data_IF_680246999990
#
_entry.id   IF_680246999990
#
_cell.length_a   1.000
_cell.length_b   1.000
_cell.length_c   1.000
_cell.angle_alpha   90.00
_cell.angle_beta   90.00
_cell.angle_gamma   90.00
#
_symmetry.space_group_name_H-M   'P 1'
#
loop_
_entity.id
_entity.type
_entity.pdbx_description
1 polymer ?
#
# COMPACT_ATOMS: atom_id res chain seq x y z
N UNK A 1 44.23 18.03 2.94
CA UNK A 1 43.01 17.06 3.15
C UNK A 1 41.90 17.08 2.54
N UNK A 2 42.47 16.66 0.48
CA UNK A 2 41.17 16.41 -0.32
C UNK A 2 39.96 15.36 0.02
N UNK A 3 39.02 15.67 0.01
CA UNK A 3 37.76 14.51 0.07
C UNK A 3 37.96 14.65 -1.23
N UNK A 4 38.25 12.55 -1.47
CA UNK A 4 37.83 12.02 -2.48
C UNK A 4 36.41 11.95 -2.46
N UNK A 5 35.91 12.94 -3.74
CA UNK A 5 34.57 12.55 -3.87
C UNK A 5 34.43 11.44 -5.03
N UNK A 6 33.99 10.15 -4.90
CA UNK A 6 33.70 9.22 -5.39
C UNK A 6 33.71 9.30 -6.70
N UNK A 7 33.66 8.75 -8.07
CA UNK A 7 33.81 9.51 -9.50
C UNK A 7 32.08 9.56 -9.60
N UNK A 8 31.24 8.53 -8.72
CA UNK A 8 29.96 9.15 -9.81
C UNK A 8 28.91 9.99 -8.97
N UNK A 9 29.84 10.13 -8.00
CA UNK A 9 28.66 11.93 -7.41
C UNK A 9 29.07 13.01 -8.10
N UNK A 10 29.78 12.61 -9.24
CA UNK A 10 29.88 14.07 -10.09
C UNK A 10 29.28 13.70 -11.82
N UNK A 11 28.46 12.75 -11.50
CA UNK A 11 27.69 12.10 -12.58
C UNK A 11 25.83 12.87 -12.34
N UNK A 12 26.25 14.37 -13.15
CA UNK A 12 24.83 14.78 -12.67
C UNK A 12 24.39 13.89 -14.17
N UNK A 13 23.26 13.40 -13.63
CA UNK A 13 22.32 12.59 -14.39
C UNK A 13 21.29 13.45 -14.70
N UNK A 14 20.75 14.27 -15.91
CA UNK A 14 19.67 15.19 -16.02
C UNK A 14 18.33 14.81 -16.15
N UNK A 15 18.06 13.42 -16.63
CA UNK A 15 17.02 12.92 -16.80
C UNK A 15 16.56 12.00 -15.26
N UNK A 16 17.42 12.23 -14.16
CA UNK A 16 16.82 12.20 -12.63
C UNK A 16 15.90 13.18 -12.08
N UNK A 17 16.18 14.06 -12.27
CA UNK A 17 15.66 15.55 -12.16
C UNK A 17 14.15 15.85 -13.14
N UNK A 18 13.66 14.94 -13.82
CA UNK A 18 12.58 14.81 -14.27
C UNK A 18 11.89 13.39 -13.81
N UNK A 19 12.55 12.56 -13.15
CA UNK A 19 11.02 11.26 -12.76
C UNK A 19 10.74 11.91 -11.33
N UNK A 20 9.47 11.61 -11.29
CA UNK A 20 8.03 12.30 -10.86
C UNK A 20 7.79 11.18 -9.95
N UNK A 21 8.13 11.99 -8.40
CA UNK A 21 8.33 11.38 -6.89
C UNK A 21 6.58 11.01 -6.70
N UNK A 22 5.79 11.12 -7.43
CA UNK A 22 4.43 11.64 -7.05
C UNK A 22 3.68 10.32 -7.13
N UNK A 23 3.14 9.64 -5.79
CA UNK A 23 2.65 7.99 -5.89
C UNK A 23 1.54 7.79 -6.98
N UNK A 24 1.86 6.73 -7.42
CA UNK A 24 1.16 5.73 -8.15
C UNK A 24 -0.45 5.33 -7.34
N UNK A 25 -1.24 6.08 -8.02
CA UNK A 25 -2.53 5.92 -6.94
C UNK A 25 -3.54 5.50 -7.92
N UNK A 26 -4.13 3.94 -7.25
CA UNK A 26 -5.45 3.43 -7.75
C UNK A 26 -7.04 4.19 -7.38
N UNK A 27 -7.09 5.03 -8.04
CA UNK A 27 -8.30 6.19 -7.59
C UNK A 27 -9.64 5.62 -8.35
N UNK A 28 -9.63 4.94 -8.96
CA UNK A 28 -10.99 3.96 -9.72
C UNK A 28 -12.16 3.55 -8.36
N UNK A 29 -13.17 4.23 -8.97
CA UNK A 29 -13.96 3.74 -7.79
C UNK A 29 -15.23 2.99 -8.64
N UNK A 30 -15.40 1.67 -8.56
CA UNK A 30 -16.30 0.75 -9.18
C UNK A 30 -17.61 1.32 -8.68
N UNK A 31 -18.64 0.32 -8.94
CA UNK A 31 -19.95 0.13 -8.94
C UNK A 31 -20.29 -0.13 -7.50
N UNK A 32 -20.12 0.87 -6.60
CA UNK A 32 -20.63 0.83 -5.25
C UNK A 32 -21.65 -0.15 -4.75
N UNK A 33 -22.54 -0.10 -5.12
CA UNK A 33 -23.77 -0.46 -5.09
C UNK A 33 -23.50 -2.20 -5.23
N UNK A 34 -22.95 -3.00 -6.57
CA UNK A 34 -22.64 -4.08 -6.49
C UNK A 34 -21.01 -4.31 -5.31
N UNK A 35 -20.50 -3.72 -5.14
CA UNK A 35 -19.19 -4.17 -4.27
C UNK A 35 -19.65 -4.06 -2.85
N UNK A 36 -21.10 -3.27 -2.21
CA UNK A 36 -22.22 -3.80 -1.53
C UNK A 36 -22.82 -4.67 -1.17
N UNK A 37 -23.73 -5.36 -2.33
CA UNK A 37 -24.34 -6.16 -2.81
C UNK A 37 -23.71 -7.71 -2.61
N UNK A 38 -22.68 -7.31 -2.89
CA UNK A 38 -21.72 -8.96 -3.42
C UNK A 38 -20.64 -8.95 -1.74
N UNK A 39 -20.63 -7.74 -1.25
CA UNK A 39 -19.65 -8.19 -0.02
C UNK A 39 -21.31 -8.67 1.54
N UNK A 40 -22.01 -7.93 0.95
CA UNK A 40 -23.86 -8.48 1.96
C UNK A 40 -23.98 -10.02 1.68
N UNK A 41 -23.63 -10.48 0.70
CA UNK A 41 -24.05 -11.91 0.24
C UNK A 41 -23.15 -13.01 1.17
N UNK A 42 -21.42 -12.73 0.92
CA UNK A 42 -20.48 -13.24 1.49
C UNK A 42 -20.92 -13.05 3.19
N UNK A 43 -21.10 -11.97 3.73
CA UNK A 43 -21.54 -11.82 5.40
C UNK A 43 -22.88 -12.77 5.56
N UNK A 44 -24.31 -13.03 4.45
CA UNK A 44 -24.74 -14.00 4.80
C UNK A 44 -24.45 -15.50 4.57
N UNK A 45 -23.54 -15.68 3.74
CA UNK A 45 -23.09 -16.78 3.77
C UNK A 45 -22.75 -17.61 4.83
N UNK A 46 -22.03 -16.50 5.41
CA UNK A 46 -21.06 -17.22 6.48
C UNK A 46 -21.80 -16.75 8.00
N UNK A 47 -22.41 -16.57 8.43
CA UNK A 47 -23.66 -15.59 9.50
C UNK A 47 -23.13 -16.42 10.46
N UNK A 48 -23.15 -17.98 10.67
CA UNK A 48 -22.90 -18.78 11.20
C UNK A 48 -21.65 -18.28 12.05
N UNK A 49 -20.38 -17.76 11.37
CA UNK A 49 -19.20 -17.73 11.59
C UNK A 49 -19.14 -16.27 11.95
N UNK A 50 -19.97 -15.30 12.08
CA UNK A 50 -19.72 -14.17 12.19
C UNK A 50 -20.44 -13.55 13.39
N UNK A 51 -20.12 -13.19 14.36
CA UNK A 51 -20.58 -12.83 15.46
C UNK A 51 -21.30 -11.44 15.49
N UNK A 52 -22.34 -11.36 15.66
CA UNK A 52 -23.74 -10.28 15.35
C UNK A 52 -23.61 -9.68 13.67
N UNK A 53 -23.39 -10.76 12.74
CA UNK A 53 -23.56 -10.47 11.37
C UNK A 53 -24.64 -9.23 10.60
N UNK A 54 -25.30 -9.31 11.62
CA UNK A 54 -26.64 -8.41 10.90
C UNK A 54 -26.67 -6.68 11.24
N UNK A 55 -25.53 -6.52 12.65
CA UNK A 55 -25.12 -5.38 13.24
C UNK A 55 -24.06 -4.68 11.83
N UNK A 56 -22.49 -5.59 12.09
CA UNK A 56 -21.82 -5.76 11.26
C UNK A 56 -22.87 -5.64 9.42
N UNK A 57 -23.06 -6.52 8.64
CA UNK A 57 -23.55 -5.87 7.81
C UNK A 57 -24.06 -4.40 7.69
N UNK A 58 -24.99 -4.30 8.19
CA UNK A 58 -25.40 -2.96 8.61
C UNK A 58 -24.66 -2.04 8.39
N UNK A 59 -23.51 -1.96 9.31
CA UNK A 59 -22.33 -1.12 9.58
C UNK A 59 -21.72 -1.06 8.71
N UNK A 60 -21.61 -1.50 7.68
CA UNK A 60 -20.50 -2.08 6.06
C UNK A 60 -21.57 -1.29 5.27
N UNK A 61 -22.90 -2.36 5.27
CA UNK A 61 -23.50 -1.69 3.90
C UNK A 61 -24.41 -0.03 4.16
N UNK A 62 -24.50 0.33 5.17
CA UNK A 62 -25.25 1.58 5.53
C UNK A 62 -24.55 2.66 5.37
N UNK A 63 -23.71 2.34 6.81
CA UNK A 63 -23.10 3.87 7.41
C UNK A 63 -21.57 4.09 6.49
N UNK A 64 -21.06 2.77 6.51
CA UNK A 64 -19.32 3.08 5.37
C UNK A 64 -20.27 3.54 4.06
N UNK A 65 -21.19 2.47 3.41
CA UNK A 65 -21.21 2.69 1.97
C UNK A 65 -21.62 4.07 1.85
N UNK A 66 -22.43 4.68 2.95
CA UNK A 66 -23.10 5.96 2.47
C UNK A 66 -21.98 6.93 2.64
N UNK A 67 -21.32 6.64 3.48
CA UNK A 67 -19.64 8.05 3.40
C UNK A 67 -19.14 7.54 2.08
N UNK A 68 -18.59 6.83 1.67
CA UNK A 68 -17.91 6.52 0.44
C UNK A 68 -18.89 7.13 -1.04
N UNK A 69 -20.10 6.61 -0.99
CA UNK A 69 -21.05 7.06 -2.26
C UNK A 69 -20.74 8.58 -1.82
N UNK A 70 -21.05 9.11 -0.83
CA UNK A 70 -21.02 10.59 -0.98
C UNK A 70 -20.22 11.58 -0.93
N UNK A 71 -19.04 10.65 -1.14
CA UNK A 71 -17.09 11.04 -1.25
C UNK A 71 -17.13 10.62 -2.59
N UNK A 72 -17.51 10.30 -3.25
CA UNK A 72 -17.20 9.85 -4.62
C UNK A 72 -18.49 10.32 -5.36
N UNK A 73 -19.57 10.87 -4.78
CA UNK A 73 -20.55 11.05 -6.22
C UNK A 73 -19.83 12.85 -6.58
N UNK A 74 -20.00 12.73 -8.06
CA UNK A 74 -19.64 13.95 -9.16
C UNK A 74 -20.51 15.20 -8.55
N UNK A 75 -21.66 15.05 -7.65
CA UNK A 75 -22.53 15.96 -8.10
C UNK A 75 -22.11 17.04 -6.86
N UNK A 76 -21.15 16.22 -5.50
CA UNK A 76 -21.43 17.01 -3.89
C UNK A 76 -20.09 18.02 -4.04
N UNK A 77 -20.64 19.13 -3.46
CA UNK A 77 -20.21 20.44 -3.43
C UNK A 77 -19.18 20.42 -2.28
N UNK A 78 -19.78 19.88 -1.33
CA UNK A 78 -18.39 18.84 -0.14
C UNK A 78 -18.29 17.68 -0.14
N UNK A 79 -17.18 17.43 -0.04
CA UNK A 79 -17.32 15.92 0.40
C UNK A 79 -17.10 15.69 1.97
N UNK A 80 -18.17 14.63 2.27
CA UNK A 80 -18.29 13.97 3.94
C UNK A 80 -17.01 13.56 4.40
N UNK A 81 -16.75 13.88 5.61
CA UNK A 81 -15.56 13.94 6.65
C UNK A 81 -16.15 12.74 7.50
N UNK A 82 -15.59 11.73 7.67
CA UNK A 82 -16.06 10.92 8.91
C UNK A 82 -15.84 10.77 9.96
N UNK A 83 -16.47 10.23 11.22
CA UNK A 83 -16.28 10.94 12.23
C UNK A 83 -15.15 9.79 12.94
N UNK A 84 -14.39 9.82 13.86
CA UNK A 84 -13.20 9.03 14.92
C UNK A 84 -14.04 7.58 15.07
N UNK A 85 -15.12 7.72 15.68
CA UNK A 85 -15.87 6.81 16.05
C UNK A 85 -16.85 5.83 14.84
N UNK A 86 -16.81 6.63 13.82
CA UNK A 86 -17.25 5.63 12.48
C UNK A 86 -15.85 4.70 12.10
N UNK A 87 -14.41 5.33 12.40
CA UNK A 87 -13.79 4.81 12.06
C UNK A 87 -12.84 3.52 12.50
N UNK A 88 -13.49 4.03 13.91
CA UNK A 88 -12.96 3.27 15.34
C UNK A 88 -13.90 1.69 14.86
N UNK A 89 -15.48 1.82 15.08
CA UNK A 89 -16.10 1.01 14.43
C UNK A 89 -15.94 0.26 13.19
N UNK A 90 -15.71 0.90 12.08
CA UNK A 90 -15.20 0.24 11.01
C UNK A 90 -13.62 -0.62 10.98
N UNK A 91 -12.92 -0.02 11.89
CA UNK A 91 -11.64 -0.93 12.39
C UNK A 91 -11.85 -2.24 13.02
N UNK A 92 -12.87 -2.22 13.92
CA UNK A 92 -13.14 -3.30 14.67
C UNK A 92 -14.45 -4.58 13.91
N UNK A 93 -15.21 -4.09 13.17
CA UNK A 93 -15.56 -4.78 12.01
C UNK A 93 -14.77 -5.32 11.05
N UNK A 94 -13.91 -4.80 10.69
CA UNK A 94 -12.76 -5.18 9.64
C UNK A 94 -11.54 -6.57 10.38
N UNK A 95 -11.48 -5.89 11.78
CA UNK A 95 -11.03 -7.52 12.73
C UNK A 95 -12.05 -8.22 12.27
N UNK A 96 -12.68 -8.43 12.82
CA UNK A 96 -14.02 -9.25 13.07
C UNK A 96 -14.52 -10.04 12.03
N UNK A 97 -13.87 -9.82 10.62
CA UNK A 97 -14.32 -9.86 9.04
C UNK A 97 -13.12 -10.56 8.81
N UNK A 98 -12.25 -9.67 9.08
CA UNK A 98 -10.62 -10.61 8.71
C UNK A 98 -9.95 -12.18 9.30
N UNK A 99 -10.50 -11.83 10.66
CA UNK A 99 -11.18 -13.78 11.11
C UNK A 99 -11.95 -14.05 10.83
N UNK A 100 -13.09 -13.83 10.27
CA UNK A 100 -14.37 -14.91 9.96
C UNK A 100 -14.30 -15.52 8.63
N UNK A 101 -13.82 -14.45 7.69
CA UNK A 101 -13.77 -14.74 5.82
C UNK A 101 -12.72 -15.56 5.27
N UNK A 102 -12.54 -16.06 4.42
CA UNK A 102 -11.41 -16.47 3.94
C UNK A 102 -11.05 -14.95 2.71
N UNK A 103 -9.90 -14.91 2.26
CA UNK A 103 -9.28 -14.17 1.40
C UNK A 103 -10.36 -13.87 0.10
N UNK A 104 -10.72 -14.92 -0.62
CA UNK A 104 -11.40 -15.00 -1.57
C UNK A 104 -13.08 -14.03 -1.42
N UNK A 105 -13.28 -13.70 -0.02
CA UNK A 105 -14.30 -13.11 -0.02
C UNK A 105 -14.50 -11.69 0.60
N UNK A 106 -13.22 -11.32 0.98
CA UNK A 106 -12.33 -10.44 1.71
C UNK A 106 -12.29 -9.05 0.58
N UNK A 107 -11.90 -9.20 -0.62
CA UNK A 107 -11.87 -7.94 -1.44
C UNK A 107 -12.67 -6.96 -1.62
N UNK A 108 -13.95 -6.96 -1.24
CA UNK A 108 -14.71 -6.14 -1.51
C UNK A 108 -14.40 -4.90 0.06
N UNK A 109 -14.25 -5.70 0.57
CA UNK A 109 -14.48 -4.91 2.26
C UNK A 109 -12.42 -4.08 2.00
N UNK A 110 -11.50 -5.06 1.30
CA UNK A 110 -10.81 -3.99 0.97
C UNK A 110 -10.32 -2.89 0.13
N UNK A 111 -11.36 -2.82 -1.04
CA UNK A 111 -11.89 -2.22 -1.96
C UNK A 111 -12.53 -0.89 -1.40
N UNK A 112 -13.57 -0.95 -0.23
CA UNK A 112 -13.59 0.00 0.40
C UNK A 112 -12.16 0.78 1.00
N UNK A 113 -11.66 0.04 1.63
CA UNK A 113 -11.00 0.76 2.61
C UNK A 113 -9.75 1.19 1.60
N UNK A 114 -9.38 0.57 0.07
CA UNK A 114 -8.61 1.28 -0.61
C UNK A 114 -9.14 3.15 -1.02
N UNK A 115 -10.29 2.72 -1.16
CA UNK A 115 -11.10 4.00 -1.71
C UNK A 115 -10.78 5.24 -0.64
N UNK A 116 -11.32 4.71 0.98
CA UNK A 116 -10.82 5.31 2.04
C UNK A 116 -9.93 5.91 2.14
N UNK A 117 -8.87 5.36 2.09
CA UNK A 117 -7.53 5.71 2.38
C UNK A 117 -7.09 6.91 1.84
N UNK A 118 -7.78 7.34 0.42
CA UNK A 118 -7.72 8.27 -0.29
C UNK A 118 -7.99 9.79 0.22
N UNK A 119 -9.03 9.38 1.15
CA UNK A 119 -9.08 10.59 2.24
C UNK A 119 -7.63 10.63 3.83
N UNK A 120 -7.53 12.56 3.61
CA UNK A 120 -6.22 13.05 4.66
C UNK A 120 -7.30 12.11 5.67
N UNK A 121 -8.15 12.55 6.10
CA UNK A 121 -8.40 11.94 7.78
C UNK A 121 -9.30 10.71 8.18
N UNK A 122 -9.05 9.80 6.96
CA UNK A 122 -9.12 8.21 7.24
C UNK A 122 -7.43 7.86 7.16
N UNK A 123 -6.82 8.20 6.34
CA UNK A 123 -4.99 8.27 6.28
C UNK A 123 -4.89 8.23 7.68
N UNK A 124 -4.65 9.73 8.42
CA UNK A 124 -4.25 10.51 9.31
C UNK A 124 -5.12 8.98 10.61
N UNK A 125 -5.85 8.83 10.78
CA UNK A 125 -6.49 8.12 11.71
C UNK A 125 -6.03 7.05 11.46
N UNK A 126 -5.84 6.38 10.28
CA UNK A 126 -4.81 5.02 10.20
C UNK A 126 -3.25 4.95 10.82
N UNK A 127 -2.41 6.40 10.68
CA UNK A 127 -1.43 6.45 10.82
C UNK A 127 -1.48 6.68 12.48
N UNK A 128 -2.24 7.30 13.17
CA UNK A 128 -2.16 7.23 15.01
C UNK A 128 -3.02 6.03 15.32
N UNK A 129 -3.50 5.03 14.89
CA UNK A 129 -4.04 3.83 15.08
C UNK A 129 -2.76 2.69 15.17
N UNK A 130 -1.43 3.22 14.11
CA UNK A 130 -0.86 2.03 13.86
C UNK A 130 -0.12 1.38 15.55
N UNK A 131 0.25 0.52 15.09
CA UNK A 131 0.64 -0.70 16.01
C UNK A 131 -0.43 -1.02 17.47
N UNK A 132 -1.63 0.13 17.17
CA UNK A 132 -2.52 -0.67 18.34
C UNK A 132 -3.31 -2.00 18.15
N UNK A 133 -4.44 -2.06 18.81
CA UNK A 133 -5.04 -3.15 18.59
C UNK A 133 -6.10 -2.69 17.91
N UNK A 134 -6.34 -1.36 17.71
CA UNK A 134 -7.08 -1.19 16.32
C UNK A 134 -6.63 -0.58 15.30
N UNK A 135 -5.49 -0.85 15.13
CA UNK A 135 -4.71 -0.85 13.77
C UNK A 135 -5.52 -1.77 12.55
N UNK A 136 -6.47 -1.62 11.42
CA UNK A 136 -6.96 -2.12 10.34
C UNK A 136 -5.87 -2.57 9.53
N UNK A 137 -5.03 -2.12 9.23
CA UNK A 137 -3.50 -2.17 8.07
C UNK A 137 -2.91 -2.91 8.64
N UNK A 138 -2.72 -3.30 9.41
CA UNK A 138 -1.69 -4.45 10.39
C UNK A 138 -2.58 -5.83 10.10
N UNK A 139 -4.09 -5.42 10.31
CA UNK A 139 -4.96 -6.75 10.12
C UNK A 139 -4.82 -7.39 8.81
N UNK A 140 -4.92 -6.05 8.05
CA UNK A 140 -5.15 -6.25 6.31
C UNK A 140 -4.00 -7.31 5.57
N UNK A 141 -2.64 -6.72 6.13
CA UNK A 141 -1.24 -6.68 5.87
C UNK A 141 -0.99 -8.18 6.56
N UNK A 142 -1.31 -8.32 7.15
CA UNK A 142 -1.05 -9.63 8.00
C UNK A 142 -1.98 -11.02 7.01
N UNK A 143 -2.94 -10.99 6.94
CA UNK A 143 -4.32 -11.57 6.15
C UNK A 143 -3.52 -11.33 4.56
N UNK A 144 -3.22 -10.52 4.13
CA UNK A 144 -2.56 -10.74 2.94
C UNK A 144 -1.01 -11.84 2.40
N UNK A 145 -0.11 -11.49 3.60
CA UNK A 145 0.63 -13.16 3.80
C UNK A 145 0.32 -14.21 3.66
N UNK A 146 -0.46 -14.39 4.87
CA UNK A 146 -1.19 -15.71 4.86
C UNK A 146 -1.83 -16.06 3.66
N UNK A 147 -2.39 -15.07 2.74
CA UNK A 147 -3.01 -15.36 1.39
C UNK A 147 -1.53 -15.57 0.67
N UNK A 148 -0.38 -15.22 0.49
CA UNK A 148 0.60 -15.56 -0.58
C UNK A 148 1.06 -16.34 -0.07
N UNK A 149 1.51 -17.40 1.34
CA UNK A 149 2.01 -17.93 1.99
C UNK A 149 1.61 -19.14 1.32
N UNK A 150 0.49 -19.38 1.06
CA UNK A 150 -0.36 -20.86 0.70
C UNK A 150 -0.53 -20.67 -0.78
N UNK A 151 0.39 -21.83 -1.91
CA UNK A 151 0.56 -21.74 -3.46
C UNK A 151 -1.07 -21.95 -3.97
N UNK A 152 -1.78 -23.05 -3.22
CA UNK A 152 -2.66 -23.83 -3.82
C UNK A 152 -3.82 -22.37 -3.70
N UNK A 153 -3.94 -21.57 -2.43
CA UNK A 153 -5.00 -20.51 -2.46
C UNK A 153 -4.40 -19.15 -2.67
N UNK A 154 -3.13 -19.21 -3.65
CA UNK A 154 -2.58 -17.36 -4.12
C UNK A 154 -3.95 -17.51 -5.43
N UNK A 155 -4.36 -18.43 -6.25
CA UNK A 155 -4.52 -18.02 -7.47
C UNK A 155 -6.01 -17.75 -7.16
N UNK A 156 -6.86 -18.36 -5.97
CA UNK A 156 -8.28 -18.32 -5.33
C UNK A 156 -8.59 -16.99 -4.52
N UNK A 157 -7.11 -16.42 -4.21
CA UNK A 157 -7.04 -15.06 -3.20
C UNK A 157 -6.69 -14.52 -4.05
N UNK A 158 -6.11 -14.01 -5.27
CA UNK A 158 -5.72 -13.38 -6.06
C UNK A 158 -6.59 -11.70 -6.39
N UNK A 159 -8.04 -11.68 -5.94
CA UNK A 159 -8.53 -10.29 -6.25
C UNK A 159 -8.32 -9.77 -4.79
N UNK A 160 -7.81 -10.59 -3.37
CA UNK A 160 -8.05 -9.91 -2.69
C UNK A 160 -6.70 -9.53 -2.39
N UNK A 161 -5.44 -10.33 -2.79
CA UNK A 161 -3.72 -9.69 -2.85
C UNK A 161 -3.65 -8.36 -3.76
N UNK A 162 -4.40 -8.49 -4.98
CA UNK A 162 -4.04 -7.38 -5.79
C UNK A 162 -5.28 -6.32 -5.53
N UNK A 163 -5.91 -6.40 -4.58
CA UNK A 163 -6.73 -5.22 -3.90
C UNK A 163 -6.44 -4.63 -2.75
N UNK A 164 -5.28 -5.25 -1.71
CA UNK A 164 -4.57 -4.99 -0.99
C UNK A 164 -3.36 -4.62 -1.38
N UNK A 165 -2.75 -4.39 -2.72
CA UNK A 165 -1.25 -3.71 -3.09
C UNK A 165 -1.69 -2.72 -3.58
N UNK A 166 -2.92 -2.36 -4.24
CA UNK A 166 -3.74 -1.03 -4.41
C UNK A 166 -4.22 -0.45 -3.60
N UNK A 167 -4.44 -0.33 -2.02
CA UNK A 167 -4.54 -0.05 -0.87
C UNK A 167 -3.58 0.24 -0.70
N UNK A 168 -2.39 -0.68 -0.65
CA UNK A 168 -1.11 0.06 -0.16
C UNK A 168 -0.73 1.56 -0.51
N UNK A 169 -0.65 0.67 -2.09
CA UNK A 169 -0.43 2.50 -3.15
C UNK A 169 -1.29 3.19 -2.92
N UNK A 170 -2.66 3.56 -2.65
CA UNK A 170 -3.09 4.53 -2.31
C UNK A 170 -2.28 5.01 -0.67
N UNK A 171 -2.24 4.51 0.40
CA UNK A 171 -1.63 4.74 2.12
C UNK A 171 -0.60 5.80 1.53
N UNK A 172 -0.17 5.78 0.12
CA UNK A 172 1.03 6.45 0.05
C UNK A 172 0.67 8.29 -0.35
N UNK A 173 -0.66 8.19 -0.27
CA UNK A 173 -0.82 9.41 -0.76
C UNK A 173 -0.60 10.31 0.40
N UNK A 174 -0.70 10.34 1.77
CA UNK A 174 -0.52 10.38 2.93
C UNK A 174 0.80 10.17 3.73
N UNK A 175 1.79 11.30 4.17
CA UNK A 175 2.83 10.99 4.18
C UNK A 175 2.63 10.53 6.02
N UNK A 176 2.15 11.01 6.59
CA UNK A 176 1.92 10.07 7.70
C UNK A 176 2.04 8.70 8.26
N UNK A 177 0.40 7.84 6.92
CA UNK A 177 0.69 6.92 7.21
C UNK A 177 1.68 5.96 6.47
N UNK A 178 2.24 6.57 5.45
CA UNK A 178 3.39 6.32 4.49
C UNK A 178 4.74 6.14 5.36
N UNK A 179 4.67 6.90 6.73
CA UNK A 179 6.07 7.17 7.30
C UNK A 179 5.70 5.87 8.53
N UNK A 180 4.03 5.71 8.71
CA UNK A 180 3.81 4.71 9.95
C UNK A 180 4.07 3.63 9.42
N UNK A 181 3.44 2.87 7.75
CA UNK A 181 3.78 1.68 7.38
C UNK A 181 5.29 1.54 7.62
N UNK A 182 6.14 1.93 6.77
CA UNK A 182 7.60 2.20 6.85
C UNK A 182 8.44 2.28 7.87
N UNK A 183 8.21 2.75 9.14
CA UNK A 183 8.47 2.80 10.19
C UNK A 183 7.97 1.33 11.29
N UNK A 184 6.99 1.44 11.60
CA UNK A 184 6.29 0.14 12.01
C UNK A 184 6.09 -1.54 11.41
N UNK A 185 5.95 -1.45 10.27
CA UNK A 185 5.37 -2.14 9.20
C UNK A 185 6.55 -2.76 8.31
N UNK A 186 7.47 -2.39 8.40
CA UNK A 186 8.64 -1.87 7.29
C UNK A 186 8.44 -3.71 6.59
N UNK A 187 9.25 -4.69 7.43
CA UNK A 187 9.77 -6.02 6.77
C UNK A 187 8.51 -6.73 6.27
N UNK A 188 7.22 -6.33 7.08
CA UNK A 188 6.53 -7.28 6.46
C UNK A 188 5.57 -6.27 5.28
N UNK A 189 5.79 -5.41 5.23
CA UNK A 189 5.34 -4.29 3.66
C UNK A 189 6.72 -5.47 2.54
N UNK A 190 7.31 -5.78 3.03
CA UNK A 190 8.68 -5.82 2.48
C UNK A 190 8.43 -7.39 1.62
N UNK A 191 8.36 -8.25 2.51
CA UNK A 191 7.71 -9.38 2.48
C UNK A 191 6.45 -9.43 1.25
N UNK A 192 5.59 -8.19 1.74
CA UNK A 192 4.49 -8.47 0.65
C UNK A 192 4.82 -8.13 -0.56
N UNK A 193 5.82 -7.32 -0.58
CA UNK A 193 6.36 -6.52 -1.81
C UNK A 193 6.95 -7.71 -2.61
N UNK A 194 8.06 -8.36 -2.08
CA UNK A 194 9.42 -9.42 -2.77
C UNK A 194 8.32 -10.49 -3.42
N UNK A 195 7.09 -10.87 -2.32
CA UNK A 195 5.97 -11.84 -3.14
C UNK A 195 5.46 -11.65 -3.71
N UNK A 196 4.89 -10.58 -3.90
CA UNK A 196 3.75 -10.42 -5.39
C UNK A 196 4.63 -9.99 -6.06
N UNK A 197 5.93 -9.10 -6.20
CA UNK A 197 6.99 -9.01 -7.66
C UNK A 197 6.95 -10.11 -8.31
N UNK A 198 7.29 -11.34 -7.56
CA UNK A 198 7.60 -12.25 -8.23
C UNK A 198 6.36 -13.39 -7.94
N UNK A 199 5.26 -12.96 -8.31
CA UNK A 199 4.20 -13.65 -8.25
C UNK A 199 3.60 -14.21 -9.83
N UNK A 200 3.36 -14.95 -9.83
CA UNK A 200 2.91 -15.85 -11.68
C UNK A 200 1.58 -15.06 -12.04
N UNK A 201 0.59 -14.29 -11.54
CA UNK A 201 0.10 -13.56 -12.12
C UNK A 201 0.36 -11.81 -12.35
N UNK A 202 0.18 -11.56 -14.00
CA UNK A 202 0.95 -9.72 -14.57
C UNK A 202 0.99 -9.23 -13.80
N UNK A 203 -0.93 -9.36 -13.15
CA UNK A 203 -1.59 -8.18 -12.70
C UNK A 203 -1.23 -7.66 -11.35
N UNK A 204 -0.57 -8.92 -10.55
CA UNK A 204 -0.36 -8.95 -9.13
C UNK A 204 0.67 -8.09 -9.12
N UNK A 205 2.01 -8.98 -10.47
CA UNK A 205 3.00 -8.37 -10.10
C UNK A 205 3.01 -6.34 -10.45
N UNK A 206 2.28 -6.39 -11.80
CA UNK A 206 2.19 -4.60 -11.66
C UNK A 206 1.85 -3.90 -10.27
N UNK A 207 0.79 -4.49 -10.02
CA UNK A 207 0.00 -3.30 -8.61
C UNK A 207 1.57 -3.24 -7.90
N UNK A 208 2.30 -4.49 -7.31
CA UNK A 208 3.24 -4.57 -6.70
C UNK A 208 4.34 -4.01 -7.30
N UNK A 209 4.65 -3.70 -8.37
CA UNK A 209 5.64 -2.81 -9.24
C UNK A 209 5.40 -1.31 -8.56
N UNK A 210 4.22 -0.55 -8.79
CA UNK A 210 3.27 0.07 -8.32
C UNK A 210 3.78 0.72 -7.04
N UNK A 211 3.20 -0.61 -5.71
CA UNK A 211 3.66 0.05 -4.26
C UNK A 211 5.07 0.28 -4.17
N UNK A 212 6.19 -0.59 -5.41
CA UNK A 212 7.22 -0.44 -4.92
C UNK A 212 7.96 0.62 -5.47
N UNK A 213 6.94 1.59 -6.37
CA UNK A 213 7.60 2.51 -6.83
C UNK A 213 7.12 3.83 -5.59
N UNK A 214 5.95 3.41 -5.24
CA UNK A 214 5.39 4.58 -4.21
C UNK A 214 6.28 4.66 -3.22
N UNK A 215 6.89 3.57 -2.69
CA UNK A 215 7.80 3.23 -1.35
C UNK A 215 9.06 3.96 -1.94
N UNK A 216 9.94 4.02 -3.03
CA UNK A 216 11.08 4.34 -3.53
C UNK A 216 11.12 6.10 -3.30
N UNK A 217 9.76 6.36 -4.31
CA UNK A 217 9.40 7.71 -4.59
C UNK A 217 9.24 8.90 -3.13
N UNK A 218 8.66 7.93 -2.01
CA UNK A 218 8.27 8.39 -0.54
C UNK A 218 9.72 8.63 0.31
N UNK A 219 10.82 7.71 0.01
CA UNK A 219 11.92 7.67 0.86
C UNK A 219 12.88 8.84 -0.01
N UNK A 220 12.63 9.10 -1.23
CA UNK A 220 13.82 9.98 -2.35
C UNK A 220 12.98 11.40 -1.77
N UNK A 221 11.44 11.50 -1.51
CA UNK A 221 11.03 12.68 -1.26
C UNK A 221 11.71 13.24 -0.06
N UNK A 222 11.69 12.27 0.52
CA UNK A 222 12.32 12.53 2.49
C UNK A 222 13.87 13.31 2.15
N UNK A 223 14.44 12.71 1.13
CA UNK A 223 16.32 12.77 1.19
C UNK A 223 16.06 14.13 0.51
N UNK A 224 15.26 14.66 -0.87
CA UNK A 224 15.64 15.73 -1.26
C UNK A 224 15.15 16.97 -0.52
N UNK A 225 14.11 16.46 0.56
CA UNK A 225 13.89 17.85 1.93
C UNK A 225 15.20 17.55 2.42
N UNK A 226 15.54 16.88 3.27
CA UNK A 226 16.51 16.73 3.97
C UNK A 226 18.14 17.44 3.19
N UNK A 227 18.20 17.26 2.57
CA UNK A 227 19.43 18.13 2.04
C UNK A 227 19.09 19.74 1.25
N UNK A 228 17.70 20.05 1.32
CA UNK A 228 17.36 21.12 0.65
C UNK A 228 17.42 22.10 2.42
N UNK A 229 16.91 20.93 3.00
CA UNK A 229 16.77 21.52 4.60
C UNK A 229 18.15 21.81 5.33
N UNK A 230 19.02 21.68 4.72
CA UNK A 230 20.90 22.19 5.13
C UNK A 230 20.63 21.12 6.90
N UNK A 231 20.28 20.00 7.00
CA UNK A 231 20.27 19.15 7.76
C UNK A 231 21.43 17.80 7.75
N UNK A 232 22.14 17.70 8.55
CA UNK A 232 23.32 16.45 8.06
C UNK A 232 22.43 15.17 8.13
N UNK A 233 23.54 14.16 7.62
CA UNK A 233 22.93 12.84 7.42
C UNK A 233 21.82 11.92 7.90
N UNK A 234 20.92 11.54 7.83
CA UNK A 234 19.99 10.77 8.20
C UNK A 234 20.64 9.24 9.01
N UNK A 235 20.34 9.13 10.47
CA UNK A 235 21.19 7.97 10.68
C UNK A 235 21.09 6.70 9.83
N UNK A 236 21.70 6.29 8.83
CA UNK A 236 21.50 5.38 7.90
C UNK A 236 21.99 4.08 9.02
N UNK A 237 20.98 3.03 9.73
CA UNK A 237 21.15 1.84 10.37
C UNK A 237 21.53 0.95 9.34
N UNK A 238 22.59 0.40 9.58
CA UNK A 238 22.94 -0.91 8.66
C UNK A 238 22.21 -1.80 7.93
N UNK A 239 20.70 -2.13 8.87
CA UNK A 239 19.45 -2.40 8.28
C UNK A 239 18.73 -2.03 7.09
N UNK A 240 18.93 -0.79 6.96
CA UNK A 240 18.41 0.04 5.91
C UNK A 240 18.94 -0.40 4.01
N UNK A 241 19.98 -0.48 4.77
CA UNK A 241 21.07 -0.81 2.78
C UNK A 241 20.86 -2.30 2.35
N UNK A 242 20.50 -3.59 3.98
CA UNK A 242 20.31 -4.95 3.57
C UNK A 242 18.96 -4.59 3.03
N UNK A 243 17.62 -4.45 3.28
CA UNK A 243 16.43 -4.13 2.77
C UNK A 243 16.47 -3.55 1.54
N UNK A 244 17.01 -2.85 1.25
CA UNK A 244 16.70 -1.98 0.05
C UNK A 244 17.72 -2.70 -1.19
N UNK A 245 18.42 -3.45 -1.20
CA UNK A 245 18.96 -5.00 -2.06
C UNK A 245 18.20 -5.73 -2.06
N UNK A 246 17.15 -6.16 -0.87
CA UNK A 246 16.53 -7.20 -0.97
C UNK A 246 15.12 -6.80 -1.80
N UNK A 247 15.00 -5.55 -1.83
CA UNK A 247 13.26 -4.49 -2.63
C UNK A 247 13.65 -4.95 -3.91
N UNK A 248 15.08 -4.30 -4.26
CA UNK A 248 15.96 -4.07 -5.91
C UNK A 248 16.10 -5.02 -6.21
N UNK A 249 16.53 -5.94 -5.55
CA UNK A 249 16.96 -7.17 -6.13
C UNK A 249 15.42 -8.03 -7.00
N UNK A 250 14.12 -8.14 -6.06
CA UNK A 250 12.84 -8.40 -6.20
C UNK A 250 12.30 -7.74 -7.23
N UNK A 251 13.02 -6.30 -7.65
CA UNK A 251 12.68 -5.87 -8.41
C UNK A 251 12.86 -5.67 -9.64
N UNK A 252 14.16 -5.87 -9.78
CA UNK A 252 15.66 -6.53 -11.04
C UNK A 252 14.60 -7.96 -11.56
N UNK A 253 14.44 -9.03 -10.84
CA UNK A 253 13.63 -10.27 -10.60
C UNK A 253 12.38 -10.15 -11.60
N UNK A 254 11.97 -9.29 -11.16
CA UNK A 254 10.08 -9.30 -11.79
C UNK A 254 10.48 -8.33 -13.35
N UNK A 255 11.67 -7.34 -13.48
CA UNK A 255 11.78 -7.19 -14.51
C UNK A 255 11.86 -8.41 -15.31
N UNK A 256 13.18 -8.94 -15.23
CA UNK A 256 13.66 -10.04 -16.09
C UNK A 256 12.58 -10.95 -16.31
N UNK A 257 11.61 -11.33 -15.41
CA UNK A 257 10.52 -12.45 -15.84
C UNK A 257 9.39 -11.43 -16.61
N UNK A 258 9.38 -10.38 -17.03
CA UNK A 258 8.26 -9.69 -17.19
C UNK A 258 8.31 -9.39 -19.12
N UNK A 259 8.18 -10.53 -19.69
CA UNK A 259 8.39 -10.72 -21.27
C UNK A 259 7.42 -10.20 -21.74
N UNK A 260 6.21 -9.35 -21.30
CA UNK A 260 5.09 -8.85 -22.22
C UNK A 260 4.62 -7.44 -21.60
N UNK A 261 4.92 -6.82 -20.69
CA UNK A 261 3.97 -5.55 -20.03
C UNK A 261 5.42 -3.80 -20.01
N UNK A 262 5.16 -3.28 -20.97
CA UNK A 262 5.87 -2.15 -20.94
C UNK A 262 6.02 -1.04 -19.75
N UNK A 263 4.66 -1.18 -19.28
CA UNK A 263 4.16 -0.43 -17.43
C UNK A 263 5.12 -0.92 -16.75
N UNK A 264 5.91 -2.37 -16.37
CA UNK A 264 6.12 -3.36 -15.35
C UNK A 264 7.74 -2.83 -15.30
N UNK A 265 8.32 -2.35 -16.83
CA UNK A 265 10.02 -1.86 -17.33
C UNK A 265 10.15 -0.63 -16.81
N UNK A 266 8.79 -0.25 -17.29
CA UNK A 266 8.96 1.42 -16.62
C UNK A 266 8.67 1.95 -15.52
N UNK A 267 8.03 1.48 -14.09
CA UNK A 267 8.21 1.47 -13.37
C UNK A 267 9.64 1.38 -12.13
N UNK A 268 9.67 -0.20 -12.79
CA UNK A 268 10.84 -1.20 -11.94
C UNK A 268 11.75 0.14 -12.44
N UNK A 269 12.31 0.15 -14.00
CA UNK A 269 13.44 1.02 -14.20
C UNK A 269 13.75 2.25 -13.40
N UNK A 270 12.13 2.49 -13.01
CA UNK A 270 12.22 4.14 -12.01
C UNK A 270 12.91 3.60 -10.68
N UNK A 271 12.18 2.33 -9.80
CA UNK A 271 12.45 2.11 -8.83
C UNK A 271 14.02 2.24 -8.78
N UNK A 272 14.90 1.26 -10.00
CA UNK A 272 16.22 0.77 -9.95
C UNK A 272 17.04 2.63 -9.59
N UNK A 273 16.98 3.61 -10.57
CA UNK A 273 17.08 4.77 -10.39
C UNK A 273 16.48 5.51 -9.16
N UNK A 274 16.29 5.10 -8.84
CA UNK A 274 15.54 5.67 -7.19
C UNK A 274 16.49 4.75 -6.22
N UNK A 275 16.86 3.81 -6.61
CA UNK A 275 17.60 3.33 -5.44
C UNK A 275 19.16 3.04 -5.84
N UNK A 276 19.45 3.67 -6.77
CA UNK A 276 20.82 3.13 -7.19
C UNK A 276 21.89 4.61 -6.50
N UNK A 277 20.73 5.67 -6.36
CA UNK A 277 20.96 7.17 -5.79
C UNK A 277 21.19 6.57 -4.25
N UNK A 278 20.70 6.13 -3.56
CA UNK A 278 20.66 5.42 -2.33
C UNK A 278 22.24 4.93 -1.84
N UNK A 279 22.42 4.18 -2.87
CA UNK A 279 24.25 3.43 -1.79
C UNK A 279 25.16 4.61 -2.46
N UNK A 280 25.02 5.85 -2.73
CA UNK A 280 25.62 6.79 -3.51
C UNK A 280 25.88 7.61 -2.33
N UNK A 281 24.64 7.60 -1.21
CA UNK A 281 24.61 8.31 -0.15
C UNK A 281 25.14 7.86 1.27
N UNK A 282 25.17 6.31 1.01
CA UNK A 282 25.54 5.81 2.44
C UNK A 282 26.67 5.05 3.07
N UNK A 283 27.91 5.74 2.19
CA UNK A 283 29.24 5.71 3.07
C UNK A 283 29.48 7.39 3.40
N UNK A 284 29.53 7.60 4.06
CA UNK A 284 29.11 9.11 5.25
C UNK A 284 29.23 8.96 6.53
#
# INVERSE_FOLDING_TARGET
MESLAHAHTKLTIPSLDKVSTNPILFAQVPALDAVSTKFASFVDASASSIPQAASIKQTICTEFMAYLKGRFASTAKTKPVPTPQLLTKWAEVTKILMNALPPTQLFPLIDMWRLALLDETVSNWCATSAGTSADPIQAILLKALTALSNPDAQTASRPYILTTLRLFSNAFSNDALARSILSIKRTTVTTLLVTSLLHADASVRTAAASLAFNVAAFLQKGRIEAVKARYGPFPAGDEEGEWEVELVSAVLEAIANEVKSEDIGAFAAACVDLSWNQCADVQL
#
